data_IF_073658969367
#
_entry.id   IF_073658969367
#
_cell.length_a   1.000
_cell.length_b   1.000
_cell.length_c   1.000
_cell.angle_alpha   90.00
_cell.angle_beta   90.00
_cell.angle_gamma   90.00
#
_symmetry.space_group_name_H-M   'P 1'
#
loop_
_entity.id
_entity.type
_entity.pdbx_description
1 polymer ?
#
# COMPACT_ATOMS: atom_id res chain seq x y z
N UNK A 1 -11.61 9.52 -3.91
CA UNK A 1 -11.30 8.65 -3.00
C UNK A 1 -11.45 9.34 -1.63
N UNK A 2 -10.42 9.95 -1.40
CA UNK A 2 -10.75 10.72 0.12
C UNK A 2 -11.96 10.93 0.58
N UNK A 3 -12.83 11.66 0.01
CA UNK A 3 -14.80 11.27 0.44
C UNK A 3 -14.96 10.21 0.39
N UNK A 4 -14.67 9.27 -0.04
CA UNK A 4 -15.32 7.30 0.22
C UNK A 4 -14.31 6.97 1.29
N UNK A 5 -12.57 7.02 1.59
CA UNK A 5 -12.54 6.53 2.56
C UNK A 5 -13.41 7.13 4.04
N UNK A 6 -13.84 8.54 4.07
CA UNK A 6 -14.29 9.32 5.32
C UNK A 6 -15.56 8.38 5.42
N UNK A 7 -16.38 8.20 4.11
CA UNK A 7 -17.67 7.60 4.15
C UNK A 7 -17.23 6.64 5.09
N UNK A 8 -16.61 5.68 4.56
CA UNK A 8 -16.44 4.43 5.46
C UNK A 8 -16.18 4.37 6.47
N UNK A 9 -15.05 4.87 6.80
CA UNK A 9 -14.83 5.41 8.34
C UNK A 9 -15.85 5.31 9.45
N UNK A 10 -16.48 6.65 8.50
CA UNK A 10 -17.33 7.26 9.34
C UNK A 10 -19.26 6.20 9.49
N UNK A 11 -19.08 5.93 8.87
CA UNK A 11 -20.32 4.68 8.48
C UNK A 11 -19.86 3.49 9.63
N UNK A 12 -18.89 3.07 9.60
CA UNK A 12 -18.11 2.01 10.69
C UNK A 12 -18.12 2.48 12.00
N UNK A 13 -17.98 3.69 12.23
CA UNK A 13 -18.18 3.94 13.48
C UNK A 13 -17.01 3.58 14.34
N UNK A 14 -15.91 3.68 14.35
CA UNK A 14 -14.89 3.02 15.06
C UNK A 14 -14.62 2.77 16.09
N UNK A 15 -14.26 1.99 17.28
CA UNK A 15 -13.68 2.27 18.42
C UNK A 15 -12.30 1.88 19.27
N UNK A 16 -11.99 1.81 20.07
CA UNK A 16 -10.82 0.61 20.34
C UNK A 16 -10.61 -0.51 20.38
N UNK A 17 -11.86 -1.18 20.73
CA UNK A 17 -12.29 -2.90 20.58
C UNK A 17 -12.66 -3.02 19.09
N UNK A 18 -12.98 -1.97 18.64
CA UNK A 18 -13.55 -2.41 17.01
C UNK A 18 -13.12 -1.26 15.84
N UNK A 19 -11.75 -1.34 15.93
CA UNK A 19 -10.99 -0.03 15.03
C UNK A 19 -11.66 -0.16 13.27
N UNK A 20 -11.37 0.69 12.66
CA UNK A 20 -11.02 0.42 11.07
C UNK A 20 -10.28 0.16 10.49
N UNK A 21 -9.87 -0.93 9.91
CA UNK A 21 -8.93 -1.30 9.71
C UNK A 21 -8.35 -1.14 7.86
N UNK A 22 -7.64 -0.31 7.59
CA UNK A 22 -7.22 0.62 6.49
C UNK A 22 -5.75 -0.14 5.45
N UNK A 23 -6.05 -0.53 4.32
CA UNK A 23 -5.05 -0.54 3.80
C UNK A 23 -4.82 0.49 3.01
N UNK A 24 -3.36 0.94 3.03
CA UNK A 24 -2.66 1.74 2.12
C UNK A 24 -1.49 1.81 0.74
N UNK A 25 -1.68 2.43 0.11
CA UNK A 25 -0.36 2.45 -1.15
C UNK A 25 0.96 3.65 -0.84
N UNK A 26 1.81 3.16 -1.05
CA UNK A 26 2.70 4.60 -1.54
C UNK A 26 2.81 4.86 -2.89
N UNK A 27 4.08 6.14 -3.11
CA UNK A 27 3.82 6.14 -4.72
C UNK A 27 3.00 7.85 -4.92
N UNK A 28 3.49 8.19 -5.93
CA UNK A 28 2.52 9.34 -6.78
C UNK A 28 1.11 9.72 -6.71
N UNK A 29 0.16 8.40 -7.12
CA UNK A 29 -0.98 8.22 -7.53
C UNK A 29 -1.63 8.95 -5.98
N UNK A 30 -1.63 7.85 -4.94
CA UNK A 30 -2.39 8.41 -3.30
C UNK A 30 -1.86 9.41 -2.90
N UNK A 31 -0.58 10.51 -3.56
CA UNK A 31 -0.58 11.94 -2.81
C UNK A 31 -1.90 13.04 -2.63
N UNK A 32 -2.83 13.36 -3.59
CA UNK A 32 -3.84 13.98 -3.74
C UNK A 32 -4.46 13.41 -2.77
N UNK A 33 -5.15 12.27 -2.27
CA UNK A 33 -5.83 11.42 -1.46
C UNK A 33 -5.34 11.71 -0.29
N UNK A 34 -3.92 11.55 0.16
CA UNK A 34 -3.74 11.98 1.29
C UNK A 34 -3.60 13.49 1.76
N UNK A 35 -3.33 14.10 0.56
CA UNK A 35 -3.55 15.76 1.33
C UNK A 35 -4.91 16.26 1.34
N UNK A 36 -6.22 15.55 0.44
CA UNK A 36 -6.81 15.74 1.22
C UNK A 36 -8.08 15.08 2.40
N UNK A 37 -7.68 14.11 2.34
CA UNK A 37 -7.43 13.44 3.74
C UNK A 37 -7.34 14.16 5.01
N UNK A 38 -5.93 14.58 5.12
CA UNK A 38 -5.66 15.34 6.08
C UNK A 38 -6.56 16.85 6.12
N UNK A 39 -6.81 18.00 4.89
CA UNK A 39 -7.51 18.75 5.09
C UNK A 39 -9.01 18.15 5.82
N UNK A 40 -9.45 17.28 5.49
CA UNK A 40 -10.82 16.75 6.16
C UNK A 40 -10.78 16.45 7.37
N UNK A 41 -9.68 15.90 7.79
CA UNK A 41 -9.69 15.67 9.12
C UNK A 41 -9.06 16.86 10.28
N UNK A 42 -8.71 17.86 9.63
CA UNK A 42 -8.14 19.01 10.14
C UNK A 42 -9.37 20.31 10.41
N UNK A 43 -10.46 19.54 9.20
CA UNK A 43 -12.02 20.24 9.15
C UNK A 43 -12.69 19.61 10.09
N UNK A 44 -12.53 18.44 10.82
CA UNK A 44 -13.38 17.60 12.01
C UNK A 44 -14.34 16.54 11.43
N UNK A 45 -13.74 16.55 10.23
CA UNK A 45 -14.81 15.17 9.34
C UNK A 45 -14.31 14.21 9.27
N UNK A 46 -13.18 13.82 9.78
CA UNK A 46 -13.00 12.25 10.37
C UNK A 46 -11.62 12.48 11.32
N UNK A 47 -11.84 11.02 11.94
CA UNK A 47 -10.93 10.88 13.00
C UNK A 47 -10.14 9.12 12.71
N UNK A 48 -9.03 9.55 12.80
CA UNK A 48 -7.90 8.29 12.99
C UNK A 48 -7.73 7.42 14.02
N UNK A 49 -8.42 7.83 15.12
CA UNK A 49 -7.86 7.73 16.37
C UNK A 49 -7.93 6.20 16.58
N UNK A 50 -9.01 5.90 15.89
CA UNK A 50 -9.38 4.04 15.93
C UNK A 50 -9.61 3.49 14.20
N UNK A 51 -8.31 4.12 13.49
CA UNK A 51 -8.33 3.61 12.24
C UNK A 51 -6.69 2.45 12.58
N UNK A 52 -6.90 1.43 12.08
CA UNK A 52 -5.42 0.91 12.01
C UNK A 52 -5.25 0.37 10.69
N UNK A 53 -3.67 0.65 10.36
CA UNK A 53 -3.91 1.00 8.89
C UNK A 53 -2.46 0.03 8.69
N UNK A 54 -2.28 -0.55 7.27
CA UNK A 54 -1.61 -2.24 6.90
C UNK A 54 -1.14 -1.08 5.32
N UNK A 55 0.57 -1.20 5.47
CA UNK A 55 1.06 -0.32 4.33
C UNK A 55 0.99 -2.20 3.38
N UNK A 56 0.78 -1.68 2.16
CA UNK A 56 1.03 -2.89 1.29
C UNK A 56 2.78 -3.29 1.10
N UNK A 57 3.76 -2.86 1.20
CA UNK A 57 4.84 -2.92 0.74
C UNK A 57 5.76 -2.05 1.52
N UNK A 58 7.40 -2.67 1.51
CA UNK A 58 8.76 -1.93 1.86
C UNK A 58 9.90 -2.20 1.08
N UNK A 59 10.60 -1.89 0.82
CA UNK A 59 11.87 -2.12 0.50
C UNK A 59 13.06 -2.76 1.36
N UNK A 60 13.32 -4.18 0.41
CA UNK A 60 14.29 -4.54 0.83
C UNK A 60 15.65 -4.13 1.52
N UNK A 61 16.23 -3.91 2.70
CA UNK A 61 17.87 -3.41 2.58
C UNK A 61 17.85 -1.70 2.92
N UNK A 62 16.71 -1.18 2.80
CA UNK A 62 16.97 0.44 2.42
C UNK A 62 16.68 0.73 4.04
N UNK A 63 17.84 1.76 4.70
CA UNK A 63 17.60 2.21 5.75
C UNK A 63 16.42 2.67 6.12
N UNK A 64 16.05 2.48 7.57
CA UNK A 64 14.32 2.83 7.25
C UNK A 64 14.26 4.53 8.05
N UNK A 65 14.73 5.21 7.71
CA UNK A 65 15.13 6.44 8.22
C UNK A 65 15.51 7.22 6.42
N UNK A 66 15.96 6.37 5.59
CA UNK A 66 16.00 6.63 4.42
C UNK A 66 15.01 7.96 4.06
N UNK A 67 15.20 9.04 3.17
CA UNK A 67 13.61 9.65 2.55
C UNK A 67 12.84 8.78 1.93
N UNK A 68 13.49 8.16 1.24
CA UNK A 68 12.86 7.09 0.05
C UNK A 68 12.34 5.92 0.54
N UNK A 69 12.45 5.65 1.69
CA UNK A 69 11.81 4.56 2.44
C UNK A 69 10.56 4.79 2.85
N UNK A 70 9.45 3.97 2.28
CA UNK A 70 8.10 3.99 2.24
C UNK A 70 7.41 3.95 4.19
N UNK A 71 8.11 3.74 4.45
CA UNK A 71 8.25 4.04 5.78
C UNK A 71 8.11 5.84 5.62
N UNK A 72 9.62 6.16 5.63
CA UNK A 72 9.38 7.88 5.55
C UNK A 72 8.81 8.51 4.51
N UNK A 73 8.29 7.94 3.42
CA UNK A 73 6.83 8.59 2.72
C UNK A 73 5.95 8.45 3.52
N UNK A 74 5.51 7.66 4.30
CA UNK A 74 4.02 7.48 4.89
C UNK A 74 3.99 8.35 5.72
N UNK A 75 5.16 8.93 6.96
CA UNK A 75 4.80 9.52 7.83
C UNK A 75 5.48 10.87 7.64
N UNK A 76 5.97 11.47 6.39
CA UNK A 76 6.07 12.81 5.67
C UNK A 76 4.84 12.83 4.84
N UNK A 77 4.31 12.09 4.51
CA UNK A 77 2.72 12.57 3.43
C UNK A 77 1.54 12.19 4.12
N UNK A 78 1.65 11.90 5.33
CA UNK A 78 -0.10 11.29 5.54
C UNK A 78 -0.04 11.01 7.79
N UNK A 79 0.79 10.26 8.17
CA UNK A 79 0.78 10.12 9.39
C UNK A 79 1.22 11.20 10.61
N UNK A 80 2.11 12.05 10.11
CA UNK A 80 2.00 13.28 10.87
C UNK A 80 1.40 14.47 10.75
N UNK A 81 0.16 14.18 10.26
CA UNK A 81 -0.56 15.39 9.78
C UNK A 81 -1.97 14.91 10.52
N UNK A 82 -2.17 13.75 11.06
CA UNK A 82 -3.31 12.97 11.66
C UNK A 82 -3.37 12.83 12.84
N UNK A 83 -5.07 12.55 13.72
CA UNK A 83 -4.61 11.98 15.06
C UNK A 83 -4.66 10.40 14.94
N UNK A 84 -3.92 9.79 14.05
CA UNK A 84 -3.71 8.21 14.51
C UNK A 84 -2.71 7.64 15.33
N UNK A 85 -2.76 6.84 15.79
CA UNK A 85 -2.18 6.20 17.00
C UNK A 85 -0.89 5.42 16.44
N UNK A 86 0.09 5.65 17.07
CA UNK A 86 1.42 4.77 16.66
C UNK A 86 1.41 3.30 16.60
N UNK A 87 0.96 2.57 17.50
CA UNK A 87 0.45 1.71 17.52
C UNK A 87 -0.42 0.97 16.91
N UNK A 88 -1.56 1.46 16.02
CA UNK A 88 -1.90 1.49 14.67
C UNK A 88 -1.12 1.16 13.49
N UNK A 89 -0.17 1.61 13.52
CA UNK A 89 0.45 2.06 12.39
C UNK A 89 0.96 0.88 12.35
N UNK A 90 0.76 -0.54 10.86
CA UNK A 90 1.59 -1.64 11.08
C UNK A 90 2.67 -1.01 9.16
N UNK A 91 3.72 -1.48 9.07
CA UNK A 91 4.49 -1.06 8.02
C UNK A 91 5.55 -2.42 8.28
N UNK A 92 5.73 -3.48 6.51
CA UNK A 92 6.66 -4.30 6.98
C UNK A 92 7.99 -4.04 7.53
N UNK A 93 9.03 -4.50 7.61
CA UNK A 93 10.28 -4.46 7.99
C UNK A 93 11.13 -4.88 7.20
N UNK A 94 11.39 -3.79 6.42
CA UNK A 94 12.55 -5.05 4.87
C UNK A 94 13.72 -4.72 5.69
N UNK A 95 14.11 -4.76 6.97
CA UNK A 95 15.79 -4.96 7.43
C UNK A 95 15.81 -6.04 8.61
N UNK A 96 14.67 -6.61 8.42
CA UNK A 96 14.80 -8.00 9.65
C UNK A 96 15.52 -8.66 8.88
N UNK A 97 16.31 -9.81 9.95
CA UNK A 97 17.42 -11.13 9.87
C UNK A 97 16.13 -12.46 9.07
N UNK A 98 15.37 -12.45 9.24
CA UNK A 98 14.22 -13.08 8.40
C UNK A 98 13.22 -12.76 8.18
N UNK A 99 13.26 -12.44 6.67
CA UNK A 99 12.26 -11.83 5.88
C UNK A 99 10.54 -13.17 5.63
N UNK A 100 11.02 -14.25 5.53
CA UNK A 100 9.83 -14.80 5.68
C UNK A 100 8.91 -15.00 6.76
N UNK A 101 9.69 -15.34 8.70
CA UNK A 101 9.34 -14.74 9.73
C UNK A 101 8.50 -13.42 9.38
N UNK A 102 9.01 -11.90 9.31
CA UNK A 102 8.59 -11.02 9.28
C UNK A 102 7.13 -10.72 8.41
N UNK A 103 7.34 -11.33 6.77
CA UNK A 103 6.17 -11.69 6.01
C UNK A 103 5.01 -12.50 6.94
N UNK A 104 5.50 -13.63 7.75
CA UNK A 104 4.13 -14.12 8.16
C UNK A 104 4.05 -13.62 9.27
N UNK A 105 4.63 -13.12 10.27
CA UNK A 105 3.48 -12.12 11.07
C UNK A 105 3.12 -11.14 10.76
N UNK A 106 3.21 -10.30 9.42
CA UNK A 106 2.48 -9.39 8.81
C UNK A 106 0.64 -9.89 8.74
N UNK A 107 0.76 -11.12 8.37
CA UNK A 107 -0.31 -11.60 7.66
C UNK A 107 -0.87 -12.55 9.09
N UNK A 108 -0.51 -12.57 10.13
CA UNK A 108 -1.02 -13.05 11.47
C UNK A 108 -1.33 -11.88 11.93
N UNK A 109 -0.59 -10.89 12.08
CA UNK A 109 -0.91 -9.32 12.37
C UNK A 109 -2.54 -8.89 11.71
N UNK A 110 -2.59 -9.04 10.20
CA UNK A 110 -4.31 -8.20 10.00
C UNK A 110 -5.27 -9.51 10.17
N UNK A 111 -5.09 -10.90 10.19
CA UNK A 111 -5.95 -11.67 10.89
C UNK A 111 -6.23 -11.54 12.03
N UNK A 112 -5.86 -10.67 12.59
CA UNK A 112 -6.09 -10.43 14.69
C UNK A 112 -6.72 -9.46 14.86
N UNK A 113 -6.90 -8.44 13.43
CA UNK A 113 -8.15 -7.45 12.88
C UNK A 113 -9.26 -8.93 12.60
N UNK A 114 -9.42 -9.73 11.98
CA UNK A 114 -10.11 -10.47 11.14
C UNK A 114 -9.99 -9.97 9.92
N UNK A 115 -10.44 -9.13 9.43
CA UNK A 115 -9.85 -8.61 8.09
C UNK A 115 -9.87 -6.84 7.43
N UNK A 116 -9.19 -6.53 6.35
CA UNK A 116 -9.17 -4.98 5.78
C UNK A 116 -10.40 -4.58 5.26
N UNK A 117 -11.05 -3.16 6.14
CA UNK A 117 -12.12 -3.34 5.66
C UNK A 117 -12.07 -2.26 4.58
N UNK A 118 -10.98 -1.37 4.44
CA UNK A 118 -10.96 -0.83 2.93
C UNK A 118 -9.18 -1.07 2.55
N UNK A 119 -8.90 -1.53 1.32
CA UNK A 119 -7.69 -1.52 1.02
C UNK A 119 -7.48 -0.61 -0.31
N UNK A 120 -6.75 0.78 -0.30
CA UNK A 120 -6.30 1.36 -1.34
C UNK A 120 -5.32 1.07 -2.12
N UNK A 121 -5.30 1.26 -3.64
CA UNK A 121 -4.40 0.88 -4.38
C UNK A 121 -4.42 1.46 -5.27
N UNK A 122 -2.65 1.20 -5.91
CA UNK A 122 -2.47 1.82 -7.21
C UNK A 122 -2.49 0.90 -8.08
N UNK A 123 -2.04 1.01 -9.22
CA UNK A 123 -1.74 0.43 -10.96
C UNK A 123 -0.25 0.73 -10.90
N UNK A 124 0.55 -0.48 -11.29
CA UNK A 124 1.73 0.05 -12.41
C UNK A 124 1.36 0.01 -13.70
N UNK A 125 1.96 0.91 -14.47
CA UNK A 125 2.44 0.47 -15.90
C UNK A 125 1.99 -0.70 -16.95
N UNK A 126 2.84 -1.76 -16.24
CA UNK A 126 2.45 -3.06 -16.46
C UNK A 126 1.49 -4.02 -15.53
N UNK A 127 0.18 -3.35 -14.91
CA UNK A 127 -0.93 -3.96 -14.39
C UNK A 127 -0.26 -3.87 -13.02
N UNK A 128 1.27 -3.89 -12.31
CA UNK A 128 1.17 -5.05 -11.15
C UNK A 128 0.04 -3.65 -9.94
N UNK A 129 -0.18 -4.36 -9.00
CA UNK A 129 -0.96 -4.06 -7.80
C UNK A 129 0.31 -4.26 -6.62
N UNK A 130 0.48 -3.33 -5.91
CA UNK A 130 1.88 -2.99 -4.55
C UNK A 130 3.55 -3.61 -5.58
N UNK A 131 3.90 -4.89 -5.23
CA UNK A 131 4.71 -5.12 -5.93
C UNK A 131 4.51 -6.83 -6.37
N UNK A 132 3.24 -7.38 -7.04
CA UNK A 132 3.01 -7.89 -7.32
C UNK A 132 3.56 -8.10 -9.19
N UNK A 133 4.41 -8.34 -8.74
CA UNK A 133 5.08 -8.04 -10.72
C UNK A 133 4.54 -8.95 -11.57
N UNK A 134 4.40 -8.82 -12.81
CA UNK A 134 3.65 -9.84 -13.83
C UNK A 134 4.35 -11.35 -13.49
N UNK A 135 4.17 -12.31 -13.83
CA UNK A 135 3.47 -13.48 -13.69
C UNK A 135 3.61 -14.33 -11.95
N UNK A 136 3.58 -13.47 -11.17
CA UNK A 136 3.04 -13.52 -9.70
C UNK A 136 1.56 -14.10 -9.35
N UNK A 137 1.93 -15.09 -8.83
CA UNK A 137 0.67 -15.79 -8.29
C UNK A 137 -0.87 -14.89 -7.63
N UNK A 138 -1.59 -15.11 -8.30
CA UNK A 138 -2.88 -14.79 -8.05
C UNK A 138 -3.83 -15.44 -6.71
N UNK A 139 -3.04 -16.08 -6.11
CA UNK A 139 -3.37 -16.45 -4.99
C UNK A 139 -1.83 -16.40 -3.98
N UNK A 140 -1.10 -15.52 -4.21
CA UNK A 140 -0.09 -15.29 -3.44
C UNK A 140 -0.25 -14.38 -1.86
N UNK A 141 0.22 -14.59 -1.14
CA UNK A 141 0.72 -13.71 0.76
C UNK A 141 1.68 -12.96 0.36
N UNK A 142 1.78 -12.63 1.48
CA UNK A 142 2.70 -11.45 1.87
C UNK A 142 4.37 -12.26 1.65
N UNK A 143 5.20 -11.90 0.85
CA UNK A 143 6.30 -12.59 0.67
C UNK A 143 7.59 -11.26 0.04
N UNK A 144 8.80 -11.83 0.15
CA UNK A 144 9.79 -11.19 -0.23
C UNK A 144 9.64 -11.28 -2.29
N UNK A 145 10.19 -9.88 -3.16
CA UNK A 145 9.77 -9.92 -4.20
C UNK A 145 10.81 -9.34 -5.17
N UNK A 146 11.81 -9.86 -5.93
CA UNK A 146 12.39 -9.43 -6.68
C UNK A 146 11.83 -8.01 -7.69
N UNK A 147 12.38 -6.87 -7.52
CA UNK A 147 11.56 -6.38 -8.87
C UNK A 147 11.96 -6.16 -9.89
N UNK A 148 11.15 -5.96 -11.13
CA UNK A 148 11.69 -5.82 -12.43
C UNK A 148 12.60 -5.00 -12.91
N UNK A 149 12.82 -4.90 -13.85
CA UNK A 149 13.85 -4.04 -14.35
C UNK A 149 13.12 -2.45 -14.39
N UNK A 150 11.64 -2.77 -15.35
CA UNK A 150 10.68 -1.83 -15.91
C UNK A 150 10.61 -1.00 -14.46
N UNK A 151 9.93 -1.69 -13.24
CA UNK A 151 9.88 -1.18 -11.85
C UNK A 151 11.10 -0.23 -11.21
N UNK A 152 11.97 -0.78 -11.51
CA UNK A 152 13.16 -0.22 -10.75
C UNK A 152 13.66 1.07 -11.89
N UNK A 153 13.57 1.68 -13.57
CA UNK A 153 13.49 2.63 -14.04
C UNK A 153 12.18 3.45 -13.49
N UNK A 154 11.54 2.84 -13.63
CA UNK A 154 10.07 3.77 -13.11
C UNK A 154 10.40 4.50 -11.44
N UNK A 155 10.56 3.34 -10.53
CA UNK A 155 11.30 4.14 -9.76
C UNK A 155 12.60 4.93 -8.88
N UNK A 156 13.34 4.76 -9.92
CA UNK A 156 14.68 5.46 -10.36
C UNK A 156 14.92 7.35 -10.53
N UNK A 157 13.67 7.54 -10.40
CA UNK A 157 12.96 8.87 -10.47
C UNK A 157 12.91 9.53 -8.80
N UNK A 158 12.94 8.69 -8.14
CA UNK A 158 12.83 9.19 -6.42
C UNK A 158 14.62 8.90 -6.08
N UNK A 159 14.69 8.47 -7.01
CA UNK A 159 16.58 7.88 -6.11
C UNK A 159 17.39 8.45 -6.82
N UNK A 160 17.35 10.17 -7.92
CA UNK A 160 18.12 10.88 -8.32
C UNK A 160 18.65 10.79 -9.93
N UNK A 161 17.72 9.80 -10.42
CA UNK A 161 17.21 9.29 -11.67
C UNK A 161 18.53 8.14 -11.48
N UNK A 162 18.71 7.19 -10.80
CA UNK A 162 19.80 6.28 -10.57
C UNK A 162 19.59 5.06 -10.24
N UNK A 163 19.34 3.90 -11.20
CA UNK A 163 18.44 2.82 -11.34
C UNK A 163 19.54 1.95 -10.11
N UNK A 164 20.87 2.03 -9.77
CA UNK A 164 21.83 1.38 -8.85
C UNK A 164 21.38 1.87 -7.83
N UNK A 165 20.60 2.94 -7.47
CA UNK A 165 20.69 3.29 -5.59
C UNK A 165 19.14 2.52 -5.51
N UNK A 166 18.74 2.04 -6.60
CA UNK A 166 16.61 1.23 -6.77
C UNK A 166 16.82 0.44 -5.68
N UNK A 167 16.41 -0.29 -5.05
CA UNK A 167 16.84 -1.63 -3.76
C UNK A 167 16.46 -2.62 -5.09
N UNK A 168 16.76 -4.04 -5.14
CA UNK A 168 16.43 -4.64 -5.95
C UNK A 168 15.36 -6.01 -5.60
N UNK A 169 15.14 -5.58 -3.99
CA UNK A 169 13.76 -6.57 -3.74
C UNK A 169 13.23 -5.69 -2.60
N UNK A 170 11.60 -5.86 -2.47
CA UNK A 170 10.82 -5.45 -1.52
C UNK A 170 9.88 -6.42 -1.03
N UNK A 171 9.52 -5.94 0.78
CA UNK A 171 8.34 -7.40 0.62
C UNK A 171 7.26 -6.61 0.53
N UNK A 172 6.49 -7.46 0.09
CA UNK A 172 4.92 -6.92 -0.44
C UNK A 172 3.98 -8.02 -0.11
N UNK A 173 2.65 -7.61 0.07
CA UNK A 173 1.05 -8.03 0.03
C UNK A 173 1.11 -8.54 -1.08
N UNK A 174 0.71 -10.28 -0.84
CA UNK A 174 0.20 -10.70 -1.73
C UNK A 174 -1.49 -10.15 -2.76
N UNK A 175 -1.53 -10.80 -3.68
CA UNK A 175 -2.71 -10.93 -4.62
C UNK A 175 -3.94 -11.71 -3.71
N UNK A 176 -3.73 -12.53 -3.12
CA UNK A 176 -4.81 -13.34 -2.46
C UNK A 176 -4.92 -12.43 -0.88
N UNK A 177 -4.12 -11.90 -0.33
CA UNK A 177 -3.57 -10.85 0.49
C UNK A 177 -4.78 -9.90 0.77
N UNK A 178 -4.35 -9.13 -0.27
CA UNK A 178 -5.45 -7.82 -1.26
C UNK A 178 -7.02 -8.41 -1.21
N UNK A 179 -7.18 -9.39 -1.88
CA UNK A 179 -8.57 -9.92 -2.48
C UNK A 179 -9.37 -10.36 -1.21
N UNK A 180 -8.67 -10.91 -0.09
CA UNK A 180 -9.15 -10.95 1.92
C UNK A 180 -9.75 -10.19 2.09
N UNK A 181 -9.53 -8.63 1.84
CA UNK A 181 -9.81 -7.22 1.61
C UNK A 181 -11.78 -7.53 2.12
N UNK A 182 -12.41 -6.48 2.83
CA UNK A 182 -13.75 -6.36 2.61
C UNK A 182 -14.21 -5.58 0.93
N UNK A 183 -13.18 -4.64 1.04
CA UNK A 183 -13.18 -3.48 -0.05
C UNK A 183 -12.03 -3.74 -0.35
N UNK A 184 -11.95 -3.34 -1.90
CA UNK A 184 -10.39 -2.91 -2.74
C UNK A 184 -10.97 -1.47 -3.64
N UNK A 185 -10.28 -0.66 -3.15
CA UNK A 185 -10.57 0.61 -4.05
C UNK A 185 -9.41 0.84 -4.84
N UNK A 186 -9.47 0.68 -6.16
CA UNK A 186 -7.88 1.45 -6.97
C UNK A 186 -7.88 2.57 -7.22
N UNK A 187 -6.85 3.29 -7.31
CA UNK A 187 -6.65 4.91 -8.00
C UNK A 187 -5.65 4.41 -9.45
N UNK A 188 -6.00 4.85 -10.15
CA UNK A 188 -5.73 4.81 -12.13
C UNK A 188 -5.48 6.57 -12.52
N UNK A 189 -4.28 7.16 -13.05
CA UNK A 189 -4.12 8.52 -13.22
C UNK A 189 -2.94 8.67 -14.11
N UNK A 190 -3.47 9.18 -14.96
CA UNK A 190 -2.35 9.12 -16.27
C UNK A 190 -2.30 8.37 -17.59
N UNK A 191 -1.65 8.64 -19.04
CA UNK A 191 -2.19 7.91 -20.18
C UNK A 191 -0.89 6.86 -20.11
N UNK A 192 -0.22 6.73 -19.25
CA UNK A 192 0.83 5.91 -19.03
C UNK A 192 0.01 4.59 -18.68
N UNK A 193 -1.05 4.73 -18.04
CA UNK A 193 -1.79 3.61 -16.94
C UNK A 193 -2.52 3.34 -18.18
N UNK A 194 -3.13 3.91 -19.30
CA UNK A 194 -4.17 3.27 -20.10
C UNK A 194 -4.38 1.83 -20.22
N UNK A 195 -3.11 1.07 -20.53
CA UNK A 195 -2.76 -0.41 -20.57
C UNK A 195 -3.20 -1.26 -20.05
N UNK A 196 -2.54 -1.13 -18.59
CA UNK A 196 -2.95 -1.60 -17.55
C UNK A 196 -4.78 -1.33 -17.04
N UNK A 197 -5.33 -0.53 -17.06
CA UNK A 197 -6.71 0.10 -17.06
C UNK A 197 -7.26 -0.90 -17.92
N UNK A 198 -6.60 -1.00 -18.95
CA UNK A 198 -7.98 -2.48 -20.24
C UNK A 198 -7.47 -3.49 -20.05
N UNK A 199 -6.52 -4.15 -19.20
CA UNK A 199 -6.13 -5.27 -19.25
C UNK A 199 -7.20 -5.62 -18.12
N UNK A 200 -7.52 -4.78 -17.08
CA UNK A 200 -7.90 -4.92 -15.89
C UNK A 200 -9.46 -4.58 -16.45
N UNK A 201 -10.38 -4.30 -17.01
CA UNK A 201 -11.52 -3.83 -17.20
C UNK A 201 -11.70 -4.66 -18.50
N UNK A 202 -11.46 -4.84 -19.74
CA UNK A 202 -11.87 -5.87 -21.12
C UNK A 202 -10.79 -7.01 -20.70
N UNK A 203 -10.10 -7.02 -20.55
CA UNK A 203 -8.83 -8.58 -20.37
C UNK A 203 -9.82 -9.64 -19.67
N UNK A 204 -9.03 -10.64 -19.62
CA UNK A 204 -9.45 -11.55 -18.98
C UNK A 204 -8.12 -11.85 -17.46
N UNK A 205 -8.86 -12.40 -17.19
CA UNK A 205 -7.98 -12.77 -15.74
C UNK A 205 -6.63 -13.63 -15.86
N UNK A 206 -5.68 -13.06 -15.93
CA UNK A 206 -4.11 -13.53 -15.97
C UNK A 206 -3.20 -12.97 -15.36
N UNK A 207 -2.06 -13.68 -14.78
CA UNK A 207 -1.04 -13.17 -14.18
C UNK A 207 -0.04 -12.35 -14.79
N UNK A 208 -0.01 -12.20 -15.52
CA UNK A 208 0.57 -11.01 -16.94
C UNK A 208 0.27 -9.34 -16.55
N UNK A 209 -0.62 -9.40 -15.96
CA UNK A 209 -1.71 -7.81 -15.36
C UNK A 209 -1.76 -8.36 -14.65
N UNK A 210 -0.99 -8.07 -13.12
CA UNK A 210 -1.55 -8.92 -11.84
C UNK A 210 -2.05 -7.73 -10.83
#
# INVERSE_FOLDING_TARGET
>A
AAAHIVKRINEFQPTAERPFVLGLPTGGTPLATYKALIEMHKAGEVSFKHVVTFNMDEYVGLASDHPESYRSFMYNNFFNHIDIQEENINLLNGNTDDHEAECKRYEDKIKSYGKINLFMGGVGNDGHIAFNEPASSLSSRTRIKTLTEDTRIANSRFFDGDINQVPKYALTIGVGTLLDAQEIMILVTGHNKALALQAAVEGSVNHLWT
#
